data_IF_947526864674
#
_entry.id   IF_947526864674
#
_cell.length_a   1.000
_cell.length_b   1.000
_cell.length_c   1.000
_cell.angle_alpha   90.00
_cell.angle_beta   90.00
_cell.angle_gamma   90.00
#
_symmetry.space_group_name_H-M   'P 1'
#
loop_
_entity.id
_entity.type
_entity.pdbx_description
1 polymer ?
#
# COMPACT_ATOMS: atom_id res chain seq x y z
N UNK A 1 -22.87 -23.74 10.33
CA UNK A 1 -22.81 -23.18 9.08
C UNK A 1 -21.89 -21.79 9.45
N UNK A 2 -20.08 -22.16 9.63
CA UNK A 2 -19.80 -21.29 10.25
C UNK A 2 -19.46 -20.02 8.85
N UNK A 3 -20.17 -18.73 9.73
CA UNK A 3 -19.46 -17.86 8.89
C UNK A 3 -18.22 -17.39 8.55
N UNK A 4 -17.70 -17.21 7.52
CA UNK A 4 -16.10 -17.25 7.37
C UNK A 4 -16.10 -15.41 7.19
N UNK A 5 -15.52 -14.65 8.32
CA UNK A 5 -15.16 -13.51 8.61
C UNK A 5 -14.38 -13.30 6.89
N UNK A 6 -14.71 -12.59 6.63
CA UNK A 6 -13.52 -11.88 5.50
C UNK A 6 -13.34 -10.54 5.64
N UNK A 7 -13.20 -10.17 7.26
CA UNK A 7 -12.46 -8.79 7.77
C UNK A 7 -13.77 -8.28 7.51
N UNK A 8 -14.52 -7.67 6.21
CA UNK A 8 -15.07 -6.55 5.88
C UNK A 8 -16.30 -6.92 6.73
N UNK A 9 -17.27 -7.44 6.73
CA UNK A 9 -18.26 -7.55 7.41
C UNK A 9 -18.29 -7.70 8.94
N UNK A 10 -17.49 -7.58 9.26
CA UNK A 10 -17.13 -8.09 10.80
C UNK A 10 -15.60 -7.98 11.10
N UNK A 11 -15.26 -7.28 10.61
CA UNK A 11 -14.55 -6.39 11.40
C UNK A 11 -14.59 -5.79 13.08
N UNK A 12 -14.36 -7.08 13.75
CA UNK A 12 -14.56 -6.37 15.01
C UNK A 12 -13.44 -4.90 15.23
N UNK A 13 -14.24 -4.17 16.15
CA UNK A 13 -13.90 -2.55 15.79
C UNK A 13 -12.54 -2.77 16.08
N UNK A 14 -11.69 -3.35 16.60
CA UNK A 14 -10.42 -3.35 16.71
C UNK A 14 -9.46 -3.78 15.19
N UNK A 15 -10.03 -4.10 14.75
CA UNK A 15 -9.20 -4.43 13.35
C UNK A 15 -9.40 -3.40 12.46
N UNK A 16 -10.64 -2.49 12.61
CA UNK A 16 -11.01 -1.24 11.52
C UNK A 16 -10.18 -0.57 12.06
N UNK A 17 -9.66 -0.17 13.76
CA UNK A 17 -9.33 0.74 14.19
C UNK A 17 -8.00 0.84 13.81
N UNK A 18 -6.82 -1.07 14.04
CA UNK A 18 -6.02 -1.10 13.33
C UNK A 18 -5.47 -0.87 11.71
N UNK A 19 -6.30 -1.17 10.90
CA UNK A 19 -6.53 -0.49 9.69
C UNK A 19 -6.27 0.52 9.36
N UNK A 20 -7.25 1.21 9.96
CA UNK A 20 -7.38 2.40 9.62
C UNK A 20 -6.00 3.59 10.60
N UNK A 21 -5.90 2.70 11.35
CA UNK A 21 -4.18 3.69 11.98
C UNK A 21 -3.32 3.46 11.34
N UNK A 22 -3.04 2.18 10.83
CA UNK A 22 -2.14 1.97 9.77
C UNK A 22 -2.72 2.82 8.42
N UNK A 23 -3.38 3.52 7.90
CA UNK A 23 -3.65 3.86 6.60
C UNK A 23 -3.66 5.40 6.87
N UNK A 24 -3.63 6.31 8.22
CA UNK A 24 -3.21 7.25 8.28
C UNK A 24 -2.21 7.64 8.35
N UNK A 25 -1.36 6.45 9.20
CA UNK A 25 0.12 6.84 9.21
C UNK A 25 0.91 6.49 7.79
N UNK A 26 0.46 5.78 7.01
CA UNK A 26 0.83 5.82 5.29
C UNK A 26 0.61 6.72 4.80
N UNK A 27 -0.57 7.39 4.93
CA UNK A 27 -1.21 8.96 3.84
C UNK A 27 -0.84 10.20 4.50
N UNK A 28 0.38 10.40 5.80
CA UNK A 28 0.98 11.11 5.92
C UNK A 28 2.35 11.13 5.79
N UNK A 29 2.82 10.09 5.80
CA UNK A 29 4.12 9.35 5.23
C UNK A 29 4.46 9.43 4.18
N UNK A 30 3.58 9.14 2.92
CA UNK A 30 3.17 9.45 1.61
C UNK A 30 3.62 11.00 1.40
N UNK A 31 2.90 11.71 2.20
CA UNK A 31 2.98 13.13 1.43
C UNK A 31 4.30 13.79 2.19
N UNK A 32 4.94 13.51 2.94
CA UNK A 32 6.44 12.95 3.38
C UNK A 32 6.78 13.08 2.32
N UNK A 33 7.06 11.52 1.75
CA UNK A 33 7.32 11.12 0.71
C UNK A 33 7.89 12.68 -0.54
N UNK A 34 6.41 12.49 -1.07
CA UNK A 34 6.40 13.70 -2.02
C UNK A 34 6.40 15.03 -1.66
N UNK A 35 6.61 15.79 -0.55
CA UNK A 35 6.99 17.06 -0.26
C UNK A 35 9.01 16.71 -0.57
N UNK A 36 9.27 15.75 0.03
CA UNK A 36 10.67 15.57 0.30
C UNK A 36 11.21 15.08 -1.12
N UNK A 37 10.81 14.47 -2.13
CA UNK A 37 11.29 13.73 -3.33
C UNK A 37 11.22 14.83 -4.33
N UNK A 38 10.37 16.14 -4.03
CA UNK A 38 10.40 17.18 -5.03
C UNK A 38 11.96 17.61 -5.24
N UNK A 39 12.18 18.09 -4.18
CA UNK A 39 13.80 18.74 -4.05
C UNK A 39 15.00 18.01 -4.89
N UNK A 40 15.44 16.74 -5.07
CA UNK A 40 16.43 16.80 -5.63
C UNK A 40 16.15 16.53 -7.01
N UNK A 41 15.18 16.39 -7.67
CA UNK A 41 14.83 17.27 -9.14
C UNK A 41 14.57 18.43 -9.33
N UNK A 42 14.62 19.16 -8.63
CA UNK A 42 14.57 20.79 -8.65
C UNK A 42 12.61 21.13 -9.14
N UNK A 43 12.19 19.93 -8.36
CA UNK A 43 10.43 19.93 -9.04
C UNK A 43 9.92 21.15 -8.21
N UNK A 44 9.51 21.81 -8.46
CA UNK A 44 9.19 23.21 -7.94
C UNK A 44 7.49 22.78 -8.48
N UNK A 45 6.71 21.88 -6.80
CA UNK A 45 5.76 22.43 -6.79
C UNK A 45 4.69 24.04 -6.15
N UNK A 46 3.97 24.02 -6.68
CA UNK A 46 3.59 25.87 -5.95
C UNK A 46 3.09 25.62 -4.76
N UNK A 47 3.11 26.70 -4.75
CA UNK A 47 2.28 27.28 -3.17
C UNK A 47 1.05 26.73 -2.45
N UNK A 48 0.34 26.68 -3.36
CA UNK A 48 -1.10 25.65 -2.95
C UNK A 48 -1.01 24.16 -2.59
N UNK A 49 -0.02 24.11 -3.51
CA UNK A 49 0.60 22.56 -3.42
C UNK A 49 0.64 22.15 -2.42
N UNK A 50 1.64 22.56 -1.95
CA UNK A 50 2.36 22.69 -0.84
C UNK A 50 1.55 23.03 0.40
N UNK A 51 1.19 24.14 0.66
CA UNK A 51 0.14 24.22 1.45
C UNK A 51 -1.38 23.18 2.03
N UNK A 52 -1.77 22.50 0.93
CA UNK A 52 -2.99 21.63 0.70
C UNK A 52 -2.12 20.52 0.86
N UNK A 53 -0.76 19.99 0.76
CA UNK A 53 -0.15 19.05 1.68
C UNK A 53 0.09 18.73 2.62
N UNK A 54 0.83 19.69 3.44
CA UNK A 54 0.74 19.99 4.51
C UNK A 54 -0.28 19.99 5.64
N UNK A 55 -1.84 20.53 5.28
CA UNK A 55 -2.88 20.37 5.89
C UNK A 55 -3.21 18.92 5.70
N UNK A 56 -3.56 18.33 4.63
CA UNK A 56 -3.82 16.67 4.74
C UNK A 56 -2.73 15.77 5.52
N UNK A 57 -1.24 16.04 5.64
CA UNK A 57 -0.80 15.92 6.61
C UNK A 57 -1.28 15.38 8.18
N UNK A 58 -1.04 16.90 8.41
CA UNK A 58 -1.64 17.27 9.52
C UNK A 58 -2.98 16.55 9.83
N UNK A 59 -4.09 16.57 9.12
CA UNK A 59 -5.13 16.18 9.29
C UNK A 59 -5.43 14.22 9.55
N UNK A 60 -4.84 14.23 9.05
CA UNK A 60 -3.88 11.90 8.64
C UNK A 60 -3.20 12.03 10.09
N UNK A 61 -1.96 12.57 10.18
CA UNK A 61 -1.21 12.53 11.50
C UNK A 61 -2.45 12.47 12.43
N UNK A 62 -3.42 13.90 12.98
CA UNK A 62 -4.39 13.78 13.81
C UNK A 62 -5.41 12.28 14.15
N UNK A 63 -5.86 12.06 12.65
CA UNK A 63 -6.90 11.01 12.75
C UNK A 63 -5.78 9.56 13.52
N UNK A 64 -4.25 9.17 12.70
CA UNK A 64 -3.46 8.50 13.69
C UNK A 64 -3.38 8.54 15.27
N UNK A 65 -3.11 9.79 15.68
CA UNK A 65 -2.94 9.96 17.42
C UNK A 65 -4.51 9.96 17.62
N UNK A 66 -5.46 10.02 17.22
CA UNK A 66 -6.70 10.18 18.06
C UNK A 66 -7.11 8.30 18.28
N UNK A 67 -6.74 7.88 17.45
CA UNK A 67 -6.89 6.19 17.15
C UNK A 67 -6.21 5.50 18.49
N UNK A 68 -6.23 6.07 19.31
CA UNK A 68 -5.90 5.13 20.99
C UNK A 68 -6.62 3.99 21.57
N UNK A 69 -6.15 2.83 22.00
CA UNK A 69 -7.28 1.80 22.30
C UNK A 69 -8.02 2.25 23.78
N UNK A 70 -8.07 3.63 24.15
CA UNK A 70 -8.74 3.82 25.45
C UNK A 70 -10.10 4.69 24.76
N UNK A 71 -10.63 4.51 23.28
CA UNK A 71 -11.40 5.90 23.16
C UNK A 71 -13.08 4.79 21.95
N UNK A 72 -13.05 3.41 22.19
CA UNK A 72 -13.03 2.43 20.87
C UNK A 72 -14.49 2.72 20.20
N UNK A 73 -15.76 2.62 21.13
CA UNK A 73 -16.92 2.29 20.72
C UNK A 73 -17.79 3.40 20.22
N UNK A 74 -17.57 4.62 20.48
CA UNK A 74 -18.51 5.84 19.69
C UNK A 74 -18.20 6.57 18.61
N UNK A 75 -16.87 6.17 18.11
CA UNK A 75 -16.09 6.92 17.46
C UNK A 75 -15.54 6.22 16.15
N UNK A 76 -15.64 5.22 15.61
CA UNK A 76 -15.40 4.36 14.14
C UNK A 76 -16.29 4.89 13.45
N UNK A 77 -17.39 5.09 13.03
CA UNK A 77 -18.26 5.55 12.10
C UNK A 77 -17.93 6.88 11.69
N UNK A 78 -17.70 7.58 12.33
CA UNK A 78 -16.79 9.10 12.71
C UNK A 78 -15.57 9.45 12.00
N UNK A 79 -14.57 8.66 12.59
CA UNK A 79 -13.22 8.18 11.94
C UNK A 79 -13.15 7.79 10.64
N UNK A 80 -13.61 6.97 10.33
CA UNK A 80 -14.13 6.50 8.73
C UNK A 80 -14.41 7.51 8.11
N UNK A 81 -15.16 7.74 8.21
CA UNK A 81 -16.28 8.93 7.44
C UNK A 81 -14.93 10.32 7.43
N UNK A 82 -14.31 10.97 8.38
CA UNK A 82 -13.39 11.50 8.72
C UNK A 82 -12.30 11.42 7.73
N UNK A 83 -11.75 10.12 7.61
CA UNK A 83 -10.67 9.46 7.26
C UNK A 83 -10.63 9.58 5.57
N UNK A 84 -11.72 8.93 4.70
CA UNK A 84 -12.55 8.84 3.90
C UNK A 84 -12.33 10.19 3.09
N UNK A 85 -13.45 11.39 3.50
CA UNK A 85 -13.24 12.45 3.39
C UNK A 85 -11.73 13.21 3.14
N UNK A 86 -10.77 13.34 3.78
CA UNK A 86 -9.34 13.43 3.09
C UNK A 86 -8.73 12.52 2.43
N UNK A 87 -9.28 11.56 2.43
CA UNK A 87 -8.22 10.44 1.58
C UNK A 87 -9.43 10.59 -0.12
N UNK A 88 -10.43 11.57 -0.24
CA UNK A 88 -11.10 11.47 -1.66
C UNK A 88 -10.48 12.75 -1.86
N UNK A 89 -9.87 13.76 -0.38
CA UNK A 89 -9.33 14.89 -1.07
C UNK A 89 -8.02 14.99 -1.54
N UNK A 90 -7.18 13.70 -0.82
CA UNK A 90 -5.84 13.42 -1.06
C UNK A 90 -5.52 13.03 -2.65
N UNK A 91 -6.49 12.25 -2.77
CA UNK A 91 -6.67 11.00 -4.10
C UNK A 91 -7.00 12.34 -5.28
N UNK A 92 -7.99 13.33 -5.10
CA UNK A 92 -8.41 14.41 -6.45
C UNK A 92 -6.67 15.38 -6.19
N UNK A 93 -5.86 15.47 -5.17
CA UNK A 93 -4.69 16.46 -4.96
C UNK A 93 -3.54 15.17 -5.98
N UNK A 94 -3.59 14.30 -5.84
CA UNK A 94 -2.26 13.36 -6.15
C UNK A 94 -2.66 13.36 -7.60
N UNK A 95 -4.32 13.17 -8.53
CA UNK A 95 -4.44 12.95 -9.76
C UNK A 95 -4.40 14.28 -10.63
N UNK A 96 -4.48 15.27 -9.87
CA UNK A 96 -3.52 16.70 -10.30
C UNK A 96 -2.32 16.60 -10.48
N UNK A 97 -1.63 16.33 -8.93
CA UNK A 97 -0.12 16.45 -8.99
C UNK A 97 0.40 15.87 -10.06
N UNK A 98 -0.12 14.41 -10.60
CA UNK A 98 0.61 13.93 -11.44
C UNK A 98 1.03 14.52 -13.19
N UNK A 99 -0.23 15.46 -12.92
CA UNK A 99 0.21 16.40 -14.52
C UNK A 99 0.34 18.10 -13.89
N UNK A 100 -0.07 18.37 -13.29
CA UNK A 100 0.33 19.78 -12.74
C UNK A 100 1.54 19.89 -12.02
N UNK A 101 1.84 18.87 -11.49
CA UNK A 101 2.97 19.36 -9.85
C UNK A 101 4.19 18.84 -10.67
N UNK A 102 3.94 17.26 -11.30
CA UNK A 102 5.37 16.56 -11.58
C UNK A 102 5.72 15.73 -12.72
N UNK A 103 4.37 16.79 -13.49
CA UNK A 103 4.79 16.29 -15.65
C UNK A 103 5.99 17.14 -15.99
N UNK A 104 6.74 15.76 -16.28
CA UNK A 104 8.29 16.09 -17.04
C UNK A 104 9.30 15.69 -16.15
N UNK A 105 8.88 14.75 -15.22
CA UNK A 105 9.91 14.32 -14.13
C UNK A 105 8.98 12.91 -13.47
N UNK A 106 10.10 11.43 -14.75
CA UNK A 106 8.87 10.19 -14.84
C UNK A 106 9.41 9.46 -13.48
N UNK A 107 9.90 9.83 -12.41
CA UNK A 107 10.37 9.51 -11.29
C UNK A 107 9.14 9.66 -9.73
N UNK A 108 8.97 10.91 -9.90
CA UNK A 108 7.74 11.40 -9.23
C UNK A 108 6.51 11.16 -9.68
N UNK A 109 6.44 10.96 -11.16
CA UNK A 109 5.71 10.58 -11.80
C UNK A 109 4.86 9.26 -11.24
N UNK A 110 5.36 7.97 -11.14
CA UNK A 110 5.98 6.76 -10.62
C UNK A 110 4.84 6.74 -9.92
N UNK A 111 5.88 7.48 -8.63
CA UNK A 111 5.36 7.76 -7.29
C UNK A 111 4.87 8.18 -6.74
N UNK A 112 4.03 9.36 -7.77
CA UNK A 112 2.66 9.75 -7.17
C UNK A 112 1.51 9.10 -7.65
N UNK A 113 1.72 7.94 -8.77
CA UNK A 113 0.69 7.25 -9.46
C UNK A 113 0.54 5.88 -8.22
N UNK A 114 1.71 5.58 -7.69
CA UNK A 114 2.38 4.11 -6.54
C UNK A 114 1.29 5.03 -5.57
N UNK A 115 1.21 5.72 -5.34
CA UNK A 115 0.55 6.57 -3.86
C UNK A 115 -0.97 6.91 -3.88
N UNK A 116 -1.32 7.29 -5.27
CA UNK A 116 -2.67 7.37 -5.57
C UNK A 116 -3.56 5.59 -5.69
N UNK A 117 -2.89 4.71 -6.50
CA UNK A 117 -3.08 3.47 -6.29
C UNK A 117 -3.45 3.00 -5.04
N UNK A 118 -2.71 3.25 -3.90
CA UNK A 118 -2.78 2.50 -3.05
C UNK A 118 -4.48 3.71 -2.01
N UNK A 119 -3.94 4.97 -1.75
CA UNK A 119 -5.48 5.78 -1.56
C UNK A 119 -6.33 5.21 -2.12
N UNK A 120 -6.77 5.65 -3.41
CA UNK A 120 -7.20 4.44 -4.28
C UNK A 120 -8.07 3.11 -3.11
N UNK A 121 -7.27 2.41 -3.38
CA UNK A 121 -7.51 1.20 -2.53
C UNK A 121 -7.91 1.01 -1.08
N UNK A 122 -7.48 2.22 -0.54
CA UNK A 122 -7.85 1.97 0.93
C UNK A 122 -9.43 2.94 1.42
N UNK A 123 -10.08 3.84 0.05
CA UNK A 123 -11.10 4.00 -0.16
C UNK A 123 -12.28 2.78 -0.65
N UNK A 124 -11.86 1.74 -1.82
CA UNK A 124 -12.40 0.72 -1.33
C UNK A 124 -12.58 -0.16 -0.16
N UNK A 125 -11.44 -0.36 0.61
CA UNK A 125 -11.46 -1.44 1.92
C UNK A 125 -12.78 -0.94 2.68
N UNK A 126 -12.65 0.57 2.96
CA UNK A 126 -13.57 1.23 3.67
C UNK A 126 -15.22 2.01 3.33
N UNK A 127 -15.02 1.67 2.25
CA UNK A 127 -16.77 2.20 1.51
C UNK A 127 -17.52 1.10 1.76
N UNK A 128 -17.72 0.07 2.46
CA UNK A 128 -18.57 -0.83 2.91
C UNK A 128 -18.92 -0.54 4.22
N UNK A 129 -18.03 0.23 5.00
CA UNK A 129 -18.01 0.14 6.37
C UNK A 129 -18.57 1.79 6.37
N UNK A 130 -19.06 2.28 5.23
CA UNK A 130 -19.97 3.61 5.51
C UNK A 130 -21.32 3.27 5.21
N UNK A 131 -21.74 1.86 4.21
CA UNK A 131 -22.74 1.60 3.76
C UNK A 131 -23.44 0.29 4.19
N UNK A 132 -23.97 0.51 5.61
CA UNK A 132 -24.66 -0.27 6.56
C UNK A 132 -25.86 -0.25 6.08
N UNK A 133 -25.95 0.71 5.38
CA UNK A 133 -27.93 0.33 4.49
C UNK A 133 -27.51 0.03 3.06
N UNK A 134 -27.42 -1.25 2.67
CA UNK A 134 -27.94 -1.72 1.35
C UNK A 134 -27.25 -0.43 -0.19
N UNK A 135 -26.15 -0.78 -0.28
CA UNK A 135 -25.13 -0.35 -1.81
C UNK A 135 -25.72 -1.24 -2.57
N UNK A 136 -25.77 -1.10 -4.10
CA UNK A 136 -25.58 -2.05 -5.14
C UNK A 136 -23.92 -1.47 -5.54
N UNK A 137 -23.25 -2.48 -6.48
CA UNK A 137 -21.86 -2.19 -6.81
C UNK A 137 -21.72 -1.46 -7.86
N UNK A 138 -22.49 -0.45 -7.98
CA UNK A 138 -22.67 0.00 -9.75
C UNK A 138 -21.87 1.39 -10.44
N UNK A 139 -21.51 2.02 -8.86
CA UNK A 139 -21.40 3.40 -9.08
C UNK A 139 -19.65 3.85 -8.84
N UNK A 140 -18.60 2.68 -8.97
CA UNK A 140 -16.96 2.75 -9.11
C UNK A 140 -16.58 2.68 -10.18
N UNK A 141 -15.99 3.59 -10.85
CA UNK A 141 -15.35 3.84 -12.42
C UNK A 141 -14.29 3.86 -11.87
N UNK A 142 -13.62 2.40 -11.53
CA UNK A 142 -12.02 2.33 -11.59
C UNK A 142 -11.49 2.52 -13.56
N UNK A 143 -10.96 3.41 -13.49
CA UNK A 143 -10.36 3.18 -14.85
C UNK A 143 -9.13 3.06 -15.04
N UNK A 144 -8.65 1.84 -14.38
CA UNK A 144 -7.58 1.09 -14.90
C UNK A 144 -7.86 -0.20 -14.45
N UNK A 145 -8.85 -1.03 -14.68
CA UNK A 145 -8.40 -2.44 -14.91
C UNK A 145 -8.31 -3.29 -13.11
N UNK A 146 -9.07 -2.81 -12.35
CA UNK A 146 -9.83 -3.23 -11.05
C UNK A 146 -11.21 -3.74 -11.77
N UNK A 147 -11.58 -4.08 -12.69
CA UNK A 147 -12.45 -4.86 -13.66
C UNK A 147 -12.94 -5.57 -12.57
N UNK A 148 -14.27 -5.06 -12.17
CA UNK A 148 -15.12 -5.24 -11.63
C UNK A 148 -15.18 -6.17 -10.07
N UNK A 149 -14.53 -5.82 -9.41
CA UNK A 149 -14.61 -6.42 -7.98
C UNK A 149 -14.22 -5.31 -7.19
N UNK A 150 -15.49 -4.94 -6.48
CA UNK A 150 -15.33 -4.00 -5.64
C UNK A 150 -14.73 -4.90 -4.36
N UNK A 151 -14.32 -4.81 -3.29
CA UNK A 151 -14.12 -5.91 -2.47
C UNK A 151 -15.80 -6.71 -1.83
N UNK A 152 -16.12 -7.59 -2.78
CA UNK A 152 -17.23 -8.42 -2.41
C UNK A 152 -17.74 -8.38 -1.19
N UNK A 153 -18.62 -8.25 -0.73
CA UNK A 153 -19.54 -9.01 0.39
C UNK A 153 -18.77 -10.20 0.64
N UNK A 154 -18.51 -11.30 -0.17
CA UNK A 154 -17.94 -11.93 -0.28
C UNK A 154 -16.04 -12.59 0.07
N UNK A 155 -15.78 -13.40 1.36
CA UNK A 155 -14.67 -13.55 1.92
C UNK A 155 -13.98 -13.86 0.94
N UNK A 156 -14.00 -14.84 0.36
CA UNK A 156 -13.09 -15.38 -1.30
C UNK A 156 -12.53 -14.10 -1.90
N UNK A 157 -13.71 -13.05 -2.33
CA UNK A 157 -13.23 -12.24 -3.50
C UNK A 157 -12.42 -10.41 -2.62
N UNK A 158 -13.13 -10.77 -0.80
CA UNK A 158 -11.68 -10.13 -0.23
C UNK A 158 -10.62 -10.53 -0.24
N UNK A 159 -9.81 -11.93 0.25
CA UNK A 159 -8.65 -11.97 0.15
C UNK A 159 -8.25 -11.78 -1.12
N UNK A 160 -9.14 -12.66 -2.58
CA UNK A 160 -8.40 -12.18 -3.83
C UNK A 160 -8.39 -10.75 -4.08
N UNK A 161 -9.22 -9.68 -3.27
CA UNK A 161 -8.54 -8.62 -4.11
C UNK A 161 -6.97 -7.80 -2.83
N UNK A 162 -7.32 -7.99 -1.60
CA UNK A 162 -6.15 -8.27 -0.81
C UNK A 162 -4.80 -8.36 -1.76
N UNK A 163 -4.87 -9.84 -1.86
CA UNK A 163 -3.44 -10.09 -2.54
C UNK A 163 -3.41 -9.89 -3.79
N UNK A 164 -4.22 -9.41 -4.68
CA UNK A 164 -3.94 -8.68 -5.59
C UNK A 164 -3.19 -6.99 -5.63
N UNK A 165 -4.09 -6.40 -5.12
CA UNK A 165 -3.65 -5.59 -4.48
C UNK A 165 -2.07 -5.57 -4.27
N UNK A 166 -1.38 -6.15 -2.53
CA UNK A 166 0.04 -6.14 -2.27
C UNK A 166 0.54 -7.07 -3.01
N UNK A 167 -0.05 -7.86 -4.22
CA UNK A 167 1.74 -8.27 -5.17
C UNK A 167 1.44 -7.45 -6.27
N UNK A 168 1.04 -6.41 -6.68
CA UNK A 168 0.93 -5.19 -7.82
C UNK A 168 1.50 -3.83 -6.64
N UNK A 169 1.24 -3.91 -5.46
CA UNK A 169 2.63 -2.94 -4.86
C UNK A 169 4.16 -3.79 -4.34
N UNK A 170 4.48 -5.03 -4.10
CA UNK A 170 5.17 -5.70 -4.04
C UNK A 170 6.02 -5.51 -5.37
N UNK A 171 5.56 -5.61 -6.46
CA UNK A 171 6.06 -5.87 -8.19
C UNK A 171 6.15 -3.91 -8.43
N UNK A 172 6.21 -3.19 -7.81
CA UNK A 172 5.70 -1.60 -7.80
C UNK A 172 7.39 -1.39 -6.95
N UNK A 173 7.59 -1.49 -5.94
CA UNK A 173 8.14 -1.37 -4.69
C UNK A 173 10.05 -1.76 -5.32
N UNK A 174 10.12 -2.28 -6.06
CA UNK A 174 11.68 -2.51 -6.11
C UNK A 174 12.09 -1.47 -7.00
N UNK A 175 11.55 -0.93 -8.25
CA UNK A 175 11.60 0.21 -8.88
C UNK A 175 11.42 1.44 -8.09
N UNK A 176 10.98 1.44 -7.29
CA UNK A 176 10.63 2.80 -6.56
C UNK A 176 12.25 2.66 -5.83
N UNK A 177 13.20 1.65 -5.05
CA UNK A 177 14.23 1.56 -4.52
C UNK A 177 15.05 1.92 -5.47
N UNK A 178 15.17 1.45 -6.48
CA UNK A 178 16.41 1.61 -7.49
C UNK A 178 16.16 3.12 -7.94
N UNK A 179 14.49 3.95 -8.27
CA UNK A 179 14.67 5.05 -8.75
C UNK A 179 15.33 5.91 -7.87
N UNK A 180 16.28 6.10 -7.32
CA UNK A 180 17.38 7.15 -6.50
C UNK A 180 17.68 7.70 -7.64
N UNK A 181 18.06 9.25 -7.61
CA UNK A 181 18.25 10.22 -8.88
C UNK A 181 18.78 9.42 -10.33
N UNK A 182 18.92 10.61 -11.15
CA UNK A 182 20.14 9.97 -12.67
C UNK A 182 21.47 10.03 -12.30
N UNK A 183 21.80 10.41 -11.07
CA UNK A 183 23.36 10.32 -10.44
C UNK A 183 23.51 9.09 -9.79
N UNK A 184 22.62 8.30 -9.26
CA UNK A 184 22.58 7.26 -8.51
C UNK A 184 22.73 6.01 -9.00
N UNK A 185 22.01 5.99 -10.33
CA UNK A 185 21.94 4.53 -11.35
C UNK A 185 22.99 3.61 -10.89
N UNK A 186 23.89 3.90 -11.12
CA UNK A 186 25.41 3.31 -10.98
C UNK A 186 26.04 3.06 -9.76
N UNK A 187 25.23 3.01 -8.44
CA UNK A 187 25.55 2.81 -7.32
C UNK A 187 25.19 2.24 -6.23
N UNK A 188 24.25 1.18 -6.48
CA UNK A 188 24.11 0.03 -6.27
C UNK A 188 24.59 -1.38 -6.75
N UNK A 189 24.78 -2.37 -6.15
CA UNK A 189 25.56 -3.30 -7.17
C UNK A 189 24.69 -4.11 -7.49
N UNK A 190 25.45 -4.27 -9.06
CA UNK A 190 24.74 -5.17 -9.70
C UNK A 190 23.77 -6.51 -9.39
N UNK A 191 24.70 -7.16 -8.48
CA UNK A 191 23.52 -8.29 -7.72
C UNK A 191 22.86 -7.81 -6.86
N UNK A 192 22.58 -6.47 -6.11
CA UNK A 192 21.25 -5.64 -5.74
C UNK A 192 20.31 -5.57 -6.42
N UNK A 193 20.36 -4.99 -7.72
CA UNK A 193 19.92 -4.47 -8.98
C UNK A 193 19.00 -6.09 -9.04
N UNK A 194 19.31 -7.01 -9.56
CA UNK A 194 19.40 -8.14 -10.23
C UNK A 194 18.20 -8.54 -9.39
N UNK A 195 18.69 -8.95 -7.62
CA UNK A 195 17.44 -9.54 -7.04
C UNK A 195 16.13 -8.34 -6.97
N UNK A 196 16.28 -7.11 -6.89
CA UNK A 196 15.14 -6.13 -6.95
C UNK A 196 14.23 -6.62 -8.23
N UNK A 197 14.95 -6.87 -9.08
CA UNK A 197 14.42 -6.97 -10.45
C UNK A 197 13.01 -8.50 -10.48
N UNK A 198 13.77 -9.24 -10.41
CA UNK A 198 13.65 -11.15 -9.58
C UNK A 198 12.42 -11.06 -8.72
N UNK A 199 12.42 -9.87 -7.94
CA UNK A 199 11.45 -10.01 -7.22
C UNK A 199 10.20 -9.02 -8.09
N UNK A 200 10.53 -8.16 -8.71
CA UNK A 200 9.42 -7.33 -9.56
C UNK A 200 8.47 -8.87 -10.12
N UNK A 201 9.40 -9.83 -11.14
CA UNK A 201 8.74 -10.69 -11.67
C UNK A 201 8.21 -11.53 -10.95
N UNK A 202 8.68 -12.15 -10.02
CA UNK A 202 8.33 -12.84 -8.88
C UNK A 202 6.50 -12.82 -8.38
N UNK A 203 6.46 -11.36 -8.13
CA UNK A 203 5.23 -10.58 -8.12
C UNK A 203 4.79 -10.69 -9.15
N UNK A 204 4.78 -9.83 -9.66
CA UNK A 204 3.72 -9.85 -11.32
C UNK A 204 3.74 -11.35 -11.32
N UNK A 205 4.27 -12.34 -11.39
CA UNK A 205 3.91 -13.80 -11.53
C UNK A 205 2.44 -14.12 -10.52
N UNK A 206 2.44 -13.63 -9.21
CA UNK A 206 1.41 -13.48 -8.36
C UNK A 206 -0.35 -12.98 -8.93
N UNK A 207 0.19 -11.79 -9.55
CA UNK A 207 -0.72 -11.37 -10.22
C UNK A 207 -1.30 -11.60 -11.19
N UNK A 208 -0.48 -12.52 -12.38
CA UNK A 208 -0.78 -13.61 -13.40
C UNK A 208 -1.71 -14.53 -12.74
N UNK A 209 -1.10 -15.28 -11.68
CA UNK A 209 -2.05 -16.40 -11.14
C UNK A 209 -3.43 -15.85 -10.31
N UNK A 210 -3.53 -14.76 -9.66
CA UNK A 210 -4.62 -14.39 -9.22
C UNK A 210 -5.78 -14.01 -10.22
N UNK A 211 -5.22 -13.74 -11.68
CA UNK A 211 -6.12 -13.30 -13.12
C UNK A 211 -6.51 -14.44 -13.55
N UNK A 212 -5.81 -15.65 -13.38
CA UNK A 212 -5.81 -16.69 -14.18
C UNK A 212 -7.04 -17.07 -13.11
N UNK A 213 -7.37 -17.92 -12.00
CA UNK A 213 -7.97 -18.24 -10.99
C UNK A 213 -9.69 -17.64 -10.79
N UNK A 214 -8.93 -16.32 -11.16
CA UNK A 214 -10.19 -15.94 -10.44
C UNK A 214 -11.63 -16.06 -11.28
N UNK A 215 -11.73 -16.25 -12.99
CA UNK A 215 -13.23 -16.91 -12.87
C UNK A 215 -13.43 -18.50 -12.61
N UNK A 216 -12.73 -19.24 -11.91
CA UNK A 216 -12.89 -20.45 -11.11
C UNK A 216 -12.66 -20.20 -9.55
N UNK A 217 -12.53 -19.06 -8.96
CA UNK A 217 -12.48 -18.61 -7.53
C UNK A 217 -12.86 -19.04 -6.26
N UNK A 218 -11.65 -20.13 -6.37
CA UNK A 218 -12.07 -21.40 -4.60
C UNK A 218 -11.28 -21.43 -3.87
N UNK A 219 -11.83 -21.97 -2.19
CA UNK A 219 -10.97 -21.84 -1.40
C UNK A 219 -9.03 -22.76 -1.39
N UNK A 220 -9.37 -23.45 -2.73
CA UNK A 220 -7.95 -24.44 -2.59
C UNK A 220 -7.07 -23.56 -3.33
N UNK A 221 -8.31 -23.19 -4.95
CA UNK A 221 -6.74 -21.95 -5.61
C UNK A 221 -6.19 -21.33 -5.26
N UNK A 222 -6.89 -20.25 -4.22
CA UNK A 222 -6.67 -19.17 -3.49
C UNK A 222 -5.18 -19.80 -2.66
N UNK A 223 -5.90 -20.50 -1.50
CA UNK A 223 -4.86 -21.44 -0.94
C UNK A 223 -3.89 -21.26 -1.14
N UNK A 224 -3.18 -21.96 -2.78
CA UNK A 224 -2.22 -22.31 -3.16
C UNK A 224 -1.13 -20.65 -3.33
N UNK A 225 -2.27 -19.98 -3.68
CA UNK A 225 -1.58 -18.45 -4.03
C UNK A 225 -1.37 -17.62 -3.33
N UNK A 226 -2.48 -17.49 -1.99
CA UNK A 226 -1.98 -17.09 -0.24
C UNK A 226 -0.32 -17.44 -0.26
N UNK A 227 -0.12 -18.65 -0.29
CA UNK A 227 1.19 -19.18 0.81
C UNK A 227 2.59 -19.16 -0.23
N UNK A 228 2.40 -19.11 -1.60
CA UNK A 228 2.89 -18.20 -2.77
C UNK A 228 3.37 -17.11 -2.47
N UNK A 229 2.48 -15.87 -2.45
CA UNK A 229 2.68 -14.49 -2.03
C UNK A 229 3.09 -14.48 -0.58
N UNK A 230 2.90 -14.81 0.45
CA UNK A 230 3.54 -14.80 2.03
C UNK A 230 4.88 -15.76 2.01
N UNK A 231 5.24 -16.74 1.16
CA UNK A 231 6.13 -17.09 0.67
C UNK A 231 7.38 -16.00 0.48
N UNK A 232 6.68 -15.25 -0.77
CA UNK A 232 7.81 -14.71 -1.64
C UNK A 232 7.95 -13.02 -1.04
N UNK A 233 7.01 -12.20 -0.25
CA UNK A 233 6.65 -11.54 0.88
C UNK A 233 7.95 -11.28 2.06
N UNK A 234 7.69 -12.73 2.57
CA UNK A 234 8.80 -12.90 3.77
C UNK A 234 9.99 -12.99 2.79
N UNK A 235 10.74 -13.31 1.75
CA UNK A 235 11.79 -13.15 0.67
C UNK A 235 12.21 -11.74 0.84
N UNK A 236 11.18 -10.83 0.33
CA UNK A 236 11.41 -9.57 -0.27
C UNK A 236 11.68 -8.63 0.96
N UNK A 237 11.27 -9.31 2.34
CA UNK A 237 11.24 -8.54 3.67
C UNK A 237 13.13 -8.71 4.16
N UNK A 238 13.48 -10.05 3.62
CA UNK A 238 14.65 -10.17 4.39
C UNK A 238 15.67 -9.42 3.36
N UNK A 239 15.61 -8.80 1.76
CA UNK A 239 16.26 -8.64 0.72
C UNK A 239 16.11 -6.88 1.60
N UNK A 240 15.05 -5.94 2.05
CA UNK A 240 14.92 -4.97 1.99
C UNK A 240 15.62 -5.00 3.65
N UNK A 241 15.69 -5.81 4.65
CA UNK A 241 16.89 -5.82 5.55
C UNK A 241 18.35 -5.87 5.56
N UNK A 242 18.79 -6.59 4.68
CA UNK A 242 19.98 -6.93 4.15
C UNK A 242 20.38 -5.40 3.30
N UNK A 243 19.69 -4.62 2.55
CA UNK A 243 19.69 -3.57 1.83
C UNK A 243 19.76 -2.34 2.84
N UNK A 244 18.77 -2.45 4.32
CA UNK A 244 18.97 -1.88 5.65
C UNK A 244 20.28 -1.58 6.26
N UNK A 245 21.26 -2.75 6.34
CA UNK A 245 21.78 -3.53 7.38
C UNK A 245 23.54 -3.36 6.48
N UNK A 246 23.40 -4.71 5.19
CA UNK A 246 24.24 -4.87 4.77
C UNK A 246 25.34 -4.71 3.54
N UNK A 247 26.76 -4.13 3.99
CA UNK A 247 27.68 -3.53 2.91
C UNK A 247 27.70 -3.91 1.75
N UNK A 248 27.53 -5.34 1.93
CA UNK A 248 26.84 -5.75 0.26
C UNK A 248 26.10 -5.64 -0.55
N UNK A 249 24.72 -5.62 0.22
CA UNK A 249 24.00 -4.84 -0.68
C UNK A 249 23.95 -3.38 -0.94
N UNK A 250 24.22 -2.62 -0.10
CA UNK A 250 24.53 -0.72 0.27
C UNK A 250 25.49 -0.55 0.49
N UNK A 251 26.73 -0.55 -0.27
CA UNK A 251 28.03 -0.19 0.73
C UNK A 251 27.70 1.37 1.13
N UNK A 252 28.92 1.44 1.95
CA UNK A 252 29.16 2.47 2.67
C UNK A 252 29.30 4.17 2.04
N UNK A 253 29.95 3.37 1.00
CA UNK A 253 30.39 4.94 0.44
C UNK A 253 29.34 5.02 -1.09
N UNK A 254 28.26 4.38 -0.83
CA UNK A 254 26.72 4.74 -1.64
C UNK A 254 26.22 5.24 -0.59
N UNK A 255 25.89 4.51 0.71
CA UNK A 255 25.23 4.85 1.90
C UNK A 255 25.44 5.94 2.06
N UNK A 256 26.77 7.19 2.22
CA UNK A 256 26.91 8.06 2.59
C UNK A 256 26.36 9.34 1.30
N UNK A 257 26.47 9.10 0.44
CA UNK A 257 25.99 9.82 -0.87
C UNK A 257 24.29 9.56 -1.34
N UNK A 258 23.59 8.93 -0.40
CA UNK A 258 22.07 8.47 -1.18
C UNK A 258 21.18 9.89 0.21
N UNK A 259 20.65 10.89 -0.18
CA UNK A 259 19.89 11.21 0.63
C UNK A 259 19.16 10.69 1.11
N UNK A 260 18.85 11.71 2.84
CA UNK A 260 18.16 10.63 3.89
C UNK A 260 16.63 10.13 3.95
N UNK A 261 15.86 11.10 2.89
CA UNK A 261 14.62 10.65 1.97
C UNK A 261 14.22 8.91 1.47
N UNK A 262 15.66 8.46 0.81
CA UNK A 262 16.21 7.13 0.95
C UNK A 262 16.20 6.35 1.69
N UNK A 263 16.08 6.37 2.82
CA UNK A 263 16.70 5.75 4.18
C UNK A 263 14.95 5.83 4.60
N UNK A 264 14.20 6.48 5.17
CA UNK A 264 12.71 7.11 4.62
C UNK A 264 11.63 6.20 3.94
N UNK A 265 12.31 6.37 2.58
CA UNK A 265 11.16 5.28 1.84
C UNK A 265 11.27 3.71 2.08
N UNK A 266 12.71 2.96 2.08
CA UNK A 266 13.05 2.14 2.44
C UNK A 266 12.21 1.50 3.95
N UNK A 267 12.74 2.21 5.00
CA UNK A 267 11.57 2.11 6.29
C UNK A 267 9.89 2.04 5.83
N UNK A 268 9.33 2.75 5.51
CA UNK A 268 8.53 2.58 4.62
C UNK A 268 7.94 1.48 4.01
N UNK A 269 8.66 1.16 2.76
CA UNK A 269 8.34 -0.04 2.63
C UNK A 269 8.58 -1.39 3.08
N UNK A 270 9.36 -1.59 4.38
CA UNK A 270 9.37 -2.59 4.71
C UNK A 270 8.37 -2.27 5.49
N UNK A 271 7.61 -1.37 6.10
CA UNK A 271 6.48 -1.12 7.64
C UNK A 271 5.23 -1.93 6.12
N UNK A 272 5.22 -1.95 5.09
CA UNK A 272 4.23 -2.16 4.37
C UNK A 272 3.92 -3.70 3.87
N UNK A 273 5.23 -3.90 3.67
CA UNK A 273 5.61 -5.62 3.75
C UNK A 273 5.01 -5.79 4.97
N UNK A 274 5.18 -5.99 5.80
CA UNK A 274 5.30 -6.40 7.10
C UNK A 274 3.84 -6.27 7.32
N UNK A 275 3.07 -5.37 6.99
CA UNK A 275 1.54 -5.46 7.25
C UNK A 275 1.05 -6.25 5.98
N UNK A 276 1.32 -6.47 4.99
CA UNK A 276 1.30 -7.71 4.00
C UNK A 276 0.99 -8.88 4.77
N UNK A 277 2.48 -8.66 5.17
CA UNK A 277 2.67 -10.96 5.78
C UNK A 277 1.81 -11.27 7.07
N UNK A 278 1.52 -9.73 8.30
CA UNK A 278 0.62 -9.68 9.06
C UNK A 278 -0.64 -9.99 8.79
N UNK A 279 -1.03 -9.55 7.77
CA UNK A 279 -2.64 -9.62 7.15
C UNK A 279 -2.58 -11.29 6.41
N UNK A 280 -1.42 -11.72 5.46
CA UNK A 280 -1.52 -13.06 5.23
C UNK A 280 -1.48 -14.06 6.30
N UNK A 281 -0.79 -13.69 7.74
CA UNK A 281 -0.76 -14.42 9.01
C UNK A 281 -2.32 -14.59 9.22
N UNK A 282 -3.43 -13.71 9.11
CA UNK A 282 -4.76 -13.53 9.79
C UNK A 282 -5.45 -14.35 9.05
N UNK A 283 -5.49 -14.09 7.32
CA UNK A 283 -5.92 -15.18 6.58
C UNK A 283 -5.75 -16.15 6.73
N UNK A 284 -4.32 -16.99 6.91
CA UNK A 284 -4.14 -18.13 7.01
C UNK A 284 -4.58 -19.00 8.26
N UNK A 285 -4.66 -18.16 9.30
CA UNK A 285 -5.34 -18.26 10.73
C UNK A 285 -6.98 -18.21 10.33
N UNK A 286 -7.01 -17.73 10.10
CA UNK A 286 -8.46 -16.97 9.88
C UNK A 286 -9.28 -18.70 8.58
N UNK A 287 -8.46 -18.76 7.58
CA UNK A 287 -9.09 -20.04 6.78
C UNK A 287 -8.65 -21.26 7.42
N UNK A 288 -7.80 -21.49 8.24
CA UNK A 288 -7.50 -22.94 8.34
C UNK A 288 -6.97 -22.77 9.89
N UNK A 289 -7.32 -22.10 10.84
CA UNK A 289 -7.34 -22.31 12.64
C UNK A 289 -8.10 -21.93 13.25
N UNK A 290 -9.16 -22.76 14.00
CA UNK A 290 -8.36 -23.57 15.05
C UNK A 290 -8.15 -24.78 14.33
N UNK A 291 -6.43 -25.09 14.97
CA UNK A 291 -6.05 -26.13 15.29
C UNK A 291 -4.84 -26.03 15.77
N UNK A 292 -5.06 -26.01 17.54
CA UNK A 292 -4.16 -26.59 18.15
C UNK A 292 -4.22 -28.09 18.50
#
# INVERSE_FOLDING_TARGET
MDMFDCGIYSFVNTMTMDTMKYWAKNSYQHIDVLLYSAMPYDAALSESYNKEMKRLHDAFQAIHEELNPANRERIIYHMVKRFLTLNDHFVTLLERLKFEGFNGYPILYQLTYHILYEQMYVSEIFKPLLNTRYVQPQDVLIHADFRRGGLGTNPLQCIYGQLYFWSIIGAEHPSIIMNISPAEMRQLPEETIDELDNMTHLFNRINYKLTQIYPKLNKENLRMVIKEFDTLNKEFLKILEKLSKNNRYLPQAVRKRLPDIFFGILEHIIKEHEYAEDLCDRILKGIYGHNH
#
